data_IF_806860449711
#
_entry.id   IF_806860449711
#
_cell.length_a   1.000
_cell.length_b   1.000
_cell.length_c   1.000
_cell.angle_alpha   90.00
_cell.angle_beta   90.00
_cell.angle_gamma   90.00
#
_symmetry.space_group_name_H-M   'P 1'
#
loop_
_entity.id
_entity.type
_entity.pdbx_description
1 polymer ?
#
# COMPACT_ATOMS: atom_id res chain seq x y z
N UNK A 1 62.20 26.01 10.43
CA UNK A 1 60.79 26.81 9.59
C UNK A 1 60.40 26.72 8.08
N UNK A 2 59.90 25.89 7.60
CA UNK A 2 58.91 25.90 6.41
C UNK A 2 57.49 25.66 6.49
N UNK A 3 56.76 26.46 6.06
CA UNK A 3 55.54 26.85 5.94
C UNK A 3 54.67 25.40 5.27
N UNK A 4 53.76 25.16 6.39
CA UNK A 4 52.84 24.27 5.41
C UNK A 4 52.02 25.32 5.14
N UNK A 5 51.37 24.18 3.81
CA UNK A 5 50.58 25.00 3.15
C UNK A 5 49.58 23.81 2.95
N UNK A 6 48.74 24.19 3.59
CA UNK A 6 47.08 23.54 3.93
C UNK A 6 46.53 23.87 2.78
N UNK A 7 46.20 23.19 1.22
CA UNK A 7 45.05 23.13 -0.02
C UNK A 7 43.95 22.84 1.04
N UNK A 8 43.22 23.63 1.50
CA UNK A 8 41.49 22.83 1.86
C UNK A 8 40.77 22.82 0.80
N UNK A 9 41.11 21.49 -0.38
CA UNK A 9 39.83 21.15 -1.64
C UNK A 9 38.46 21.06 -0.75
N UNK A 10 37.78 22.18 -0.98
CA UNK A 10 36.39 21.91 -0.46
C UNK A 10 35.44 21.77 -1.85
N UNK A 11 35.59 20.57 -2.03
CA UNK A 11 34.61 20.02 -3.26
C UNK A 11 32.92 20.11 -3.21
N UNK A 12 32.68 21.17 -3.37
CA UNK A 12 31.39 21.09 -3.49
C UNK A 12 30.61 20.00 -3.75
N UNK A 13 29.97 19.09 -3.11
CA UNK A 13 29.07 17.83 -3.72
C UNK A 13 28.17 18.52 -4.41
N UNK A 14 27.98 18.22 -5.47
CA UNK A 14 26.95 18.57 -6.23
C UNK A 14 25.48 17.57 -5.91
N UNK A 15 24.36 18.09 -4.93
CA UNK A 15 23.48 17.22 -4.72
C UNK A 15 22.36 17.28 -5.72
N UNK A 16 22.77 15.73 -6.26
CA UNK A 16 21.71 15.19 -7.13
C UNK A 16 20.32 15.06 -6.14
N UNK A 17 19.68 15.24 -6.76
CA UNK A 17 18.59 14.98 -5.69
C UNK A 17 18.37 13.73 -5.16
N UNK A 18 17.74 13.37 -3.75
CA UNK A 18 18.11 12.27 -3.25
C UNK A 18 16.48 11.64 -4.08
N UNK A 19 16.56 10.73 -4.93
CA UNK A 19 15.50 9.93 -5.14
C UNK A 19 15.25 9.10 -3.78
N UNK A 20 14.28 9.79 -3.27
CA UNK A 20 13.37 8.42 -2.06
C UNK A 20 12.37 7.82 -2.62
N UNK A 21 12.27 6.54 -2.32
CA UNK A 21 11.49 5.56 -2.67
C UNK A 21 10.20 5.81 -1.35
N UNK A 22 9.03 6.01 -1.72
CA UNK A 22 8.24 6.45 -0.80
C UNK A 22 7.69 5.31 -0.40
N UNK A 23 7.38 4.54 0.74
CA UNK A 23 6.35 3.16 0.54
C UNK A 23 5.15 3.60 0.66
N UNK A 24 4.16 2.84 0.26
CA UNK A 24 2.80 3.16 0.40
C UNK A 24 2.28 1.59 0.15
N UNK A 25 1.02 2.05 1.30
CA UNK A 25 -0.01 0.28 0.54
C UNK A 25 -1.76 1.04 0.85
N UNK A 26 -2.20 0.03 0.22
CA UNK A 26 -3.87 -0.17 0.18
C UNK A 26 -3.77 -1.55 1.20
N UNK A 27 -4.88 -1.79 2.11
CA UNK A 27 -5.20 -2.93 3.04
C UNK A 27 -6.84 -3.00 3.01
N UNK A 28 -6.83 -4.30 2.33
CA UNK A 28 -8.66 -4.66 2.31
C UNK A 28 -8.73 -5.44 3.81
N UNK A 29 -9.25 -4.38 4.81
CA UNK A 29 -9.23 -5.09 6.17
C UNK A 29 -10.83 -5.57 6.25
N UNK A 30 -11.11 -6.94 6.63
CA UNK A 30 -12.13 -7.19 7.21
C UNK A 30 -11.99 -7.88 8.39
N UNK A 31 -13.82 -7.44 8.90
CA UNK A 31 -13.93 -8.10 10.01
C UNK A 31 -14.45 -9.61 10.29
N UNK A 32 -14.24 -10.27 11.20
CA UNK A 32 -14.69 -11.73 11.20
C UNK A 32 -15.85 -11.68 12.51
N UNK A 33 -16.81 -12.23 12.13
CA UNK A 33 -17.27 -12.75 13.33
C UNK A 33 -17.93 -14.47 13.18
N UNK A 34 -18.45 -15.07 14.35
CA UNK A 34 -18.36 -16.59 14.12
C UNK A 34 -17.73 -17.07 12.70
N UNK A 35 -16.61 -17.16 12.53
CA UNK A 35 -15.73 -17.28 11.57
C UNK A 35 -15.93 -16.82 10.12
N UNK A 36 -16.21 -15.68 10.40
CA UNK A 36 -17.01 -15.46 8.42
C UNK A 36 -16.64 -13.79 8.41
N UNK A 37 -15.98 -13.42 7.01
CA UNK A 37 -16.23 -12.13 6.81
C UNK A 37 -17.55 -11.23 7.02
N UNK A 38 -17.73 -10.33 7.82
CA UNK A 38 -18.84 -9.56 7.91
C UNK A 38 -18.99 -8.40 7.12
N UNK A 39 -17.49 -8.05 7.42
CA UNK A 39 -17.26 -6.64 6.79
C UNK A 39 -16.17 -6.17 5.91
N UNK A 40 -16.05 -5.79 4.86
CA UNK A 40 -14.48 -5.29 4.18
C UNK A 40 -14.37 -4.02 3.89
N UNK A 41 -13.33 -3.76 4.13
CA UNK A 41 -12.55 -1.88 3.81
C UNK A 41 -11.54 -1.49 3.49
N UNK A 42 -11.71 -0.25 2.75
CA UNK A 42 -10.32 0.06 2.27
C UNK A 42 -9.22 1.01 3.28
N UNK A 43 -8.42 0.69 3.66
CA UNK A 43 -7.38 1.55 4.24
C UNK A 43 -5.84 2.27 3.27
N UNK A 44 -5.44 3.23 3.56
CA UNK A 44 -4.90 3.37 2.76
C UNK A 44 -3.66 4.16 3.72
N UNK A 45 -2.25 4.08 3.29
CA UNK A 45 -0.74 4.70 3.85
C UNK A 45 -0.15 4.99 2.47
N UNK A 46 -0.10 6.49 3.02
CA UNK A 46 -0.54 6.96 3.85
C UNK A 46 -2.19 7.05 3.49
N UNK A 47 -2.33 7.80 4.94
CA UNK A 47 -4.14 8.11 4.09
C UNK A 47 -5.15 9.37 3.68
N UNK A 48 -4.01 10.15 3.36
CA UNK A 48 -4.51 11.60 2.27
C UNK A 48 -3.66 10.66 0.97
N UNK A 49 -3.48 9.82 0.53
CA UNK A 49 -2.95 9.03 -0.96
C UNK A 49 -3.77 9.77 -1.64
N UNK A 50 -3.53 10.34 -3.20
CA UNK A 50 -4.34 10.58 -4.36
C UNK A 50 -3.60 10.32 -5.51
N UNK A 51 -2.70 9.12 -5.49
CA UNK A 51 -2.20 8.64 -6.95
C UNK A 51 -3.13 7.81 -7.90
N UNK A 52 -2.41 7.13 -9.13
CA UNK A 52 -2.70 6.70 -9.88
C UNK A 52 -3.30 5.09 -9.28
N UNK A 53 -2.09 4.90 -8.40
CA UNK A 53 -2.25 3.53 -8.05
C UNK A 53 -3.20 3.31 -6.90
N UNK A 54 -3.92 4.28 -6.26
CA UNK A 54 -4.87 4.81 -5.14
C UNK A 54 -6.10 4.44 -6.02
N UNK A 55 -6.03 5.21 -7.04
CA UNK A 55 -7.52 5.22 -7.99
C UNK A 55 -7.64 3.79 -8.79
N UNK A 56 -6.63 3.21 -9.03
CA UNK A 56 -6.74 1.62 -9.26
C UNK A 56 -7.25 0.70 -8.17
N UNK A 57 -6.87 0.81 -7.22
CA UNK A 57 -7.41 -0.01 -6.21
C UNK A 57 -8.76 0.56 -5.47
N UNK A 58 -9.08 1.82 -5.55
CA UNK A 58 -10.35 1.79 -5.15
C UNK A 58 -11.74 1.62 -6.17
N UNK A 59 -11.11 1.45 -7.40
CA UNK A 59 -11.88 1.09 -9.08
C UNK A 59 -12.15 -0.13 -8.69
N UNK A 60 -10.68 -1.42 -8.69
CA UNK A 60 -10.84 -2.79 -8.18
C UNK A 60 -12.01 -3.16 -6.90
N UNK A 61 -11.65 -2.34 -6.13
CA UNK A 61 -12.68 -3.16 -5.00
C UNK A 61 -14.24 -2.04 -5.17
N UNK A 62 -14.28 -1.26 -5.87
CA UNK A 62 -15.74 -0.94 -6.19
C UNK A 62 -15.97 -2.21 -7.44
N UNK A 63 -15.44 -2.57 -8.51
CA UNK A 63 -15.91 -3.58 -9.31
C UNK A 63 -16.16 -4.80 -8.59
N UNK A 64 -15.37 -5.23 -7.95
CA UNK A 64 -15.63 -6.21 -7.03
C UNK A 64 -16.93 -6.36 -5.81
N UNK A 65 -17.29 -5.07 -5.12
CA UNK A 65 -18.31 -5.23 -5.23
C UNK A 65 -19.70 -5.02 -5.58
N UNK A 66 -19.54 -4.47 -6.92
CA UNK A 66 -20.86 -4.47 -7.69
C UNK A 66 -20.84 -6.30 -8.12
N UNK A 67 -19.42 -6.82 -8.49
CA UNK A 67 -19.71 -8.30 -9.04
C UNK A 67 -20.15 -9.05 -7.81
N UNK A 68 -19.88 -8.71 -6.65
CA UNK A 68 -20.32 -9.68 -5.87
C UNK A 68 -21.75 -10.01 -5.86
N UNK A 69 -22.13 -11.41 -4.93
CA UNK A 69 -23.55 -11.51 -5.63
C UNK A 69 -23.75 -12.61 -3.55
N UNK A 70 -25.09 -12.70 -3.66
CA UNK A 70 -25.70 -13.28 -2.34
C UNK A 70 -25.40 -12.25 -1.13
N UNK A 71 -25.49 -12.54 0.21
CA UNK A 71 -25.56 -11.77 1.50
C UNK A 71 -24.05 -11.83 2.57
N UNK A 72 -24.09 -10.89 3.02
CA UNK A 72 -22.77 -11.31 4.20
C UNK A 72 -21.86 -12.06 3.99
N UNK A 73 -21.71 -13.16 4.59
CA UNK A 73 -20.52 -13.92 4.48
C UNK A 73 -19.80 -14.50 3.27
N UNK A 74 -20.71 -14.57 2.33
CA UNK A 74 -20.19 -15.68 0.87
C UNK A 74 -20.04 -14.31 -0.10
N UNK A 75 -20.78 -13.23 0.27
CA UNK A 75 -20.41 -11.45 -0.85
C UNK A 75 -19.13 -11.30 -0.34
N UNK A 76 -18.85 -11.41 1.03
CA UNK A 76 -17.56 -10.56 1.47
C UNK A 76 -16.16 -10.81 1.63
N UNK A 77 -16.27 -12.86 1.28
CA UNK A 77 -15.48 -14.17 0.50
C UNK A 77 -15.29 -13.73 -0.75
N UNK A 78 -16.36 -13.25 -2.18
CA UNK A 78 -16.13 -13.06 -2.94
C UNK A 78 -15.86 -11.75 -3.53
N UNK A 79 -15.78 -11.08 -2.44
CA UNK A 79 -15.11 -9.34 -2.53
C UNK A 79 -13.43 -9.55 -2.46
N UNK A 80 -13.33 -10.46 -1.22
CA UNK A 80 -11.94 -10.27 -0.80
C UNK A 80 -11.10 -11.08 -1.60
N UNK A 81 -11.66 -11.93 -2.14
CA UNK A 81 -11.18 -13.07 -3.81
C UNK A 81 -11.31 -12.55 -4.97
N UNK A 82 -11.81 -11.60 -5.36
CA UNK A 82 -11.85 -10.63 -6.46
C UNK A 82 -10.63 -9.42 -6.08
N UNK A 83 -10.30 -8.97 -4.73
CA UNK A 83 -9.96 -8.01 -4.78
C UNK A 83 -7.97 -8.44 -4.63
N UNK A 84 -7.93 -9.05 -4.20
CA UNK A 84 -6.60 -10.00 -4.12
C UNK A 84 -6.02 -10.50 -5.64
N UNK A 85 -7.23 -10.79 -6.17
CA UNK A 85 -6.94 -11.71 -7.90
C UNK A 85 -5.85 -11.00 -8.69
N UNK A 86 -5.19 -11.96 -9.34
CA UNK A 86 -4.27 -11.17 -9.67
C UNK A 86 -3.63 -10.11 -9.45
N UNK A 87 -3.36 -10.07 -8.52
CA UNK A 87 -2.20 -9.25 -7.39
C UNK A 87 -0.88 -9.98 -7.43
N UNK A 88 0.30 -9.21 -7.77
CA UNK A 88 1.45 -10.06 -7.74
C UNK A 88 2.23 -10.62 -6.15
N UNK A 89 2.16 -9.72 -5.13
CA UNK A 89 2.09 -9.57 -3.95
C UNK A 89 1.21 -9.58 -2.94
N UNK A 90 0.38 -10.05 -2.18
CA UNK A 90 -0.33 -9.74 -1.06
C UNK A 90 0.09 -10.22 0.08
N UNK A 91 0.27 -9.30 1.37
CA UNK A 91 0.88 -10.19 2.41
C UNK A 91 -0.91 -10.00 3.28
N UNK A 92 -0.82 -11.03 3.65
CA UNK A 92 -2.04 -11.58 4.58
C UNK A 92 -1.63 -11.58 5.93
N UNK A 93 -2.53 -11.17 6.88
CA UNK A 93 -2.58 -10.97 8.47
C UNK A 93 -3.99 -11.08 8.83
N UNK A 94 -3.91 -12.38 9.56
CA UNK A 94 -5.38 -12.80 9.68
C UNK A 94 -5.45 -12.94 11.57
N UNK A 95 -6.25 -12.66 11.82
CA UNK A 95 -6.29 -13.17 13.94
C UNK A 95 -8.00 -13.72 13.90
N UNK A 96 -8.25 -13.60 15.18
CA UNK A 96 -10.27 -13.76 15.37
C UNK A 96 -11.13 -13.20 15.00
N UNK A 97 -10.63 -11.60 15.16
CA UNK A 97 -11.56 -10.46 14.83
C UNK A 97 -11.27 -9.83 13.26
N UNK A 98 -10.16 -10.12 12.91
CA UNK A 98 -9.75 -9.12 11.95
C UNK A 98 -9.25 -10.13 10.79
N UNK A 99 -9.11 -9.97 9.22
CA UNK A 99 -8.44 -10.52 8.11
C UNK A 99 -8.02 -9.44 7.64
N UNK A 100 -6.82 -8.67 7.35
CA UNK A 100 -6.08 -7.65 6.48
C UNK A 100 -5.41 -8.78 5.55
N UNK A 101 -5.57 -8.02 3.86
CA UNK A 101 -4.90 -8.26 3.09
C UNK A 101 -4.23 -6.86 2.33
N UNK A 102 -3.26 -6.40 2.49
CA UNK A 102 -2.15 -5.55 2.29
C UNK A 102 -1.46 -6.05 0.64
N UNK A 103 -1.25 -4.67 0.18
CA UNK A 103 -0.57 -4.67 -0.98
C UNK A 103 0.22 -3.28 -1.27
N UNK A 104 1.96 -3.61 -1.06
CA UNK A 104 2.35 -2.57 -1.32
C UNK A 104 3.00 -2.25 -2.65
N UNK A 105 3.20 -0.96 -2.99
CA UNK A 105 4.20 -0.08 -4.25
C UNK A 105 4.99 0.83 -3.53
N UNK A 106 5.99 1.51 -4.06
CA UNK A 106 7.12 2.31 -4.09
C UNK A 106 6.17 3.80 -5.02
N UNK A 107 6.73 4.87 -4.53
CA UNK A 107 6.81 5.86 -5.62
C UNK A 107 7.92 6.67 -5.73
N UNK A 108 8.79 7.01 -6.82
CA UNK A 108 9.61 7.28 -6.74
C UNK A 108 9.87 8.95 -6.91
N UNK A 109 10.00 9.62 -5.41
CA UNK A 109 9.72 11.01 -5.57
C UNK A 109 11.16 11.70 -6.11
N UNK A 110 11.34 12.67 -6.28
CA UNK A 110 12.48 13.79 -6.70
C UNK A 110 12.31 14.62 -5.41
N UNK A 111 13.08 14.72 -4.23
CA UNK A 111 13.54 15.90 -3.60
C UNK A 111 14.78 17.01 -3.75
#
# INVERSE_FOLDING_TARGET
MKSAIFALLVILAASDGIEVKEARSVELVCVKEDGCLKDCALLYQPSNLRDATHLKYQDKHTGCIQSATGENCERNEQIRDCFTKDEPEVNELEDEEEATYTIYWHETINV
#
